data_IF_548368949139
#
_entry.id   IF_548368949139
#
_cell.length_a   1.000
_cell.length_b   1.000
_cell.length_c   1.000
_cell.angle_alpha   90.00
_cell.angle_beta   90.00
_cell.angle_gamma   90.00
#
_symmetry.space_group_name_H-M   'P 1'
#
loop_
_entity.id
_entity.type
_entity.pdbx_description
1 polymer ?
#
# COMPACT_ATOMS: atom_id res chain seq x y z
N UNK A 1 4.75 9.03 -9.05
CA UNK A 1 4.87 9.97 -10.27
C UNK A 1 4.72 9.71 -12.04
N UNK A 2 4.86 8.43 -11.79
CA UNK A 2 4.66 7.16 -12.98
C UNK A 2 3.16 7.00 -12.93
N UNK A 3 2.51 6.80 -12.19
CA UNK A 3 0.89 7.04 -11.83
C UNK A 3 0.30 7.86 -12.20
N UNK A 4 1.12 9.31 -12.26
CA UNK A 4 0.11 10.44 -12.46
C UNK A 4 0.37 10.68 -13.38
N UNK A 5 1.18 10.42 -14.42
CA UNK A 5 1.71 10.76 -16.06
C UNK A 5 0.55 9.91 -16.76
N UNK A 6 0.39 8.35 -16.49
CA UNK A 6 -0.22 7.59 -17.05
C UNK A 6 -2.18 8.32 -17.05
N UNK A 7 -2.37 8.44 -15.47
CA UNK A 7 -3.82 9.12 -15.34
C UNK A 7 -3.85 10.47 -15.92
N UNK A 8 -3.27 11.09 -16.21
CA UNK A 8 -2.99 12.25 -17.21
C UNK A 8 -3.39 11.99 -18.89
N UNK A 9 -2.71 11.08 -18.92
CA UNK A 9 -2.96 10.18 -20.57
C UNK A 9 -3.80 9.77 -20.81
N UNK A 10 -4.61 9.30 -19.66
CA UNK A 10 -6.03 8.73 -19.56
C UNK A 10 -6.96 9.87 -19.70
N UNK A 11 -7.14 11.38 -19.22
CA UNK A 11 -8.03 11.72 -19.00
C UNK A 11 -8.45 12.32 -17.55
N UNK A 12 -7.68 11.37 -16.70
CA UNK A 12 -8.15 11.59 -15.57
C UNK A 12 -7.21 12.96 -14.93
N UNK A 13 -8.39 13.65 -13.98
CA UNK A 13 -7.82 14.54 -13.10
C UNK A 13 -7.31 14.53 -12.16
N UNK A 14 -8.13 13.13 -11.36
CA UNK A 14 -7.24 12.86 -9.93
C UNK A 14 -7.07 11.15 -9.95
N UNK A 15 -6.20 11.00 -9.14
CA UNK A 15 -6.58 9.63 -8.89
C UNK A 15 -5.85 8.98 -7.04
N UNK A 16 -5.98 8.00 -7.02
CA UNK A 16 -5.93 7.54 -5.32
C UNK A 16 -4.45 7.23 -5.51
N UNK A 17 -3.93 7.28 -4.11
CA UNK A 17 -2.81 6.87 -3.95
C UNK A 17 -3.13 5.74 -2.19
N UNK A 18 -3.20 4.30 -1.87
CA UNK A 18 -3.28 3.92 -0.77
C UNK A 18 -2.06 3.07 -0.16
N UNK A 19 -1.59 3.62 1.12
CA UNK A 19 -1.43 2.87 1.66
C UNK A 19 -1.74 2.11 2.63
N UNK A 20 -1.50 0.86 2.90
CA UNK A 20 -1.26 0.25 4.05
C UNK A 20 -0.25 -0.01 5.05
N UNK A 21 -0.71 0.05 6.24
CA UNK A 21 0.30 0.22 7.34
C UNK A 21 1.13 1.74 7.09
N UNK A 22 1.05 2.60 7.84
CA UNK A 22 1.23 3.65 8.42
C UNK A 22 1.90 4.23 9.53
N UNK A 23 2.15 3.33 10.50
CA UNK A 23 2.57 3.41 11.77
C UNK A 23 2.76 4.81 12.32
N UNK A 24 4.32 5.36 12.25
CA UNK A 24 4.55 6.88 12.28
C UNK A 24 4.39 7.74 11.50
N UNK A 25 3.43 7.39 10.36
CA UNK A 25 3.44 8.25 9.63
C UNK A 25 4.40 8.77 8.41
N UNK A 26 5.44 8.90 8.72
CA UNK A 26 6.55 8.87 7.53
C UNK A 26 6.33 8.70 5.93
N UNK A 27 5.79 7.23 5.79
CA UNK A 27 5.54 7.37 4.49
C UNK A 27 4.24 8.35 3.94
N UNK A 28 3.34 8.31 4.44
CA UNK A 28 2.19 9.18 3.95
C UNK A 28 2.47 10.51 4.28
N UNK A 29 3.43 11.10 4.71
CA UNK A 29 3.78 12.75 4.90
C UNK A 29 4.26 12.71 4.12
N UNK A 30 5.21 11.97 3.42
CA UNK A 30 6.52 12.33 2.32
C UNK A 30 5.32 12.24 0.98
N UNK A 31 3.93 11.33 1.18
CA UNK A 31 3.20 11.18 -0.22
C UNK A 31 2.44 12.47 0.08
N UNK A 32 2.09 13.25 0.95
CA UNK A 32 0.82 14.27 0.93
C UNK A 32 2.33 15.33 0.33
N UNK A 33 3.69 15.27 0.96
CA UNK A 33 4.91 16.57 0.07
C UNK A 33 4.38 15.90 -1.39
N UNK A 34 4.88 15.08 -1.63
CA UNK A 34 4.92 14.62 -3.20
C UNK A 34 3.86 14.96 -3.95
N UNK A 35 2.70 14.45 -3.40
CA UNK A 35 1.03 14.92 -4.03
C UNK A 35 0.62 16.36 -4.53
N UNK A 36 1.52 17.62 -3.37
CA UNK A 36 1.63 18.82 -3.98
C UNK A 36 2.75 18.83 -5.34
N UNK A 37 3.55 18.56 -5.36
CA UNK A 37 4.74 18.53 -6.15
C UNK A 37 3.83 18.11 -8.04
N UNK A 38 3.32 16.87 -7.72
CA UNK A 38 2.98 16.23 -8.80
C UNK A 38 1.83 17.13 -9.20
N UNK A 39 0.77 17.57 -8.50
CA UNK A 39 -0.15 18.63 -8.52
C UNK A 39 0.09 19.87 -9.56
N UNK A 40 1.53 20.37 -8.78
CA UNK A 40 2.10 21.31 -9.63
C UNK A 40 3.16 21.12 -11.17
N UNK A 41 3.02 20.02 -11.39
CA UNK A 41 3.92 19.78 -12.61
C UNK A 41 3.32 18.83 -13.42
N UNK A 42 2.28 18.07 -13.20
CA UNK A 42 1.78 17.18 -14.04
C UNK A 42 -0.37 18.18 -14.34
N UNK A 43 -0.34 18.44 -13.33
CA UNK A 43 -1.87 18.99 -13.23
C UNK A 43 -2.79 17.46 -12.63
N UNK A 44 -2.69 16.63 -12.45
CA UNK A 44 -3.05 15.32 -11.02
C UNK A 44 -3.29 15.36 -9.85
N UNK A 45 -4.62 15.90 -9.07
CA UNK A 45 -4.67 15.71 -7.86
C UNK A 45 -4.53 14.04 -6.94
N UNK A 46 -3.64 13.79 -6.18
CA UNK A 46 -3.46 12.49 -5.86
C UNK A 46 -4.25 13.17 -4.39
N UNK A 47 -5.21 12.04 -4.08
CA UNK A 47 -6.11 11.74 -3.37
C UNK A 47 -5.88 10.61 -2.06
N UNK A 48 -5.46 10.51 -0.94
CA UNK A 48 -4.23 10.40 -0.07
C UNK A 48 -5.42 8.77 0.58
N UNK A 49 -5.10 7.83 0.62
CA UNK A 49 -5.67 7.25 1.97
C UNK A 49 -4.79 6.37 2.43
N UNK A 50 -4.33 5.99 3.96
CA UNK A 50 -3.77 5.66 4.62
C UNK A 50 -4.48 4.49 5.69
N UNK A 51 -4.34 3.15 5.77
CA UNK A 51 -5.05 1.99 6.49
C UNK A 51 -4.31 1.81 7.59
N UNK A 52 -4.76 1.95 8.85
CA UNK A 52 -3.96 1.24 9.76
C UNK A 52 -4.63 0.95 11.01
N UNK A 53 -4.32 -0.03 11.72
CA UNK A 53 -5.33 -0.77 13.19
C UNK A 53 -4.57 0.28 14.55
N UNK A 54 -4.02 1.42 13.98
CA UNK A 54 -3.47 2.05 15.43
C UNK A 54 -2.89 1.43 16.56
N UNK A 55 -2.83 0.14 17.12
CA UNK A 55 -2.81 -0.19 18.31
C UNK A 55 -1.14 -0.64 17.87
N UNK A 56 -1.02 -1.27 16.65
CA UNK A 56 0.06 -1.82 16.16
C UNK A 56 -0.13 -3.26 15.49
N UNK A 57 0.53 -4.28 15.21
CA UNK A 57 0.48 -4.98 14.55
C UNK A 57 -0.34 -6.36 15.63
N UNK A 58 -0.87 -6.92 14.83
CA UNK A 58 -1.96 -7.71 15.91
C UNK A 58 -0.62 -9.13 15.88
N UNK A 59 -1.58 -9.69 16.50
CA UNK A 59 -0.65 -11.22 17.32
C UNK A 59 -0.89 -12.00 15.77
N UNK A 60 0.43 -12.58 15.18
CA UNK A 60 0.75 -13.19 14.22
C UNK A 60 -0.05 -14.51 14.27
N UNK A 61 -0.69 -14.88 12.90
CA UNK A 61 -1.59 -16.27 12.64
C UNK A 61 -0.61 -17.85 13.12
N UNK A 62 0.59 -17.23 12.17
CA UNK A 62 0.97 -18.89 11.90
C UNK A 62 2.69 -18.19 11.64
N UNK A 63 3.52 -19.03 11.28
CA UNK A 63 4.45 -19.24 11.01
C UNK A 63 4.69 -17.99 9.63
N UNK A 64 3.97 -18.11 8.41
CA UNK A 64 3.55 -16.94 7.62
C UNK A 64 4.24 -15.45 8.14
N UNK A 65 3.60 -15.06 8.70
CA UNK A 65 3.46 -13.99 9.37
C UNK A 65 4.57 -13.71 10.64
N UNK A 66 5.93 -14.66 10.26
CA UNK A 66 7.32 -14.40 11.23
C UNK A 66 7.16 -14.33 12.16
N UNK A 67 6.41 -15.15 13.28
CA UNK A 67 6.76 -14.44 14.69
C UNK A 67 7.88 -14.67 15.37
N UNK A 68 8.56 -15.07 14.59
CA UNK A 68 10.24 -15.15 15.64
C UNK A 68 10.78 -13.59 15.35
N UNK A 69 10.48 -12.82 14.32
CA UNK A 69 10.63 -11.59 14.33
C UNK A 69 9.40 -10.90 14.81
N UNK A 70 7.98 -10.93 13.81
CA UNK A 70 7.45 -9.42 13.84
C UNK A 70 6.75 -10.36 15.55
N UNK A 71 5.78 -8.83 16.15
CA UNK A 71 4.97 -9.04 17.39
C UNK A 71 4.27 -8.49 17.70
N UNK A 72 2.97 -8.69 18.66
CA UNK A 72 1.74 -8.02 18.96
C UNK A 72 2.21 -6.36 19.18
N UNK A 73 1.46 -5.05 18.15
CA UNK A 73 1.88 -4.41 19.14
C UNK A 73 2.93 -3.54 19.07
N UNK A 74 4.02 -3.98 17.99
CA UNK A 74 5.12 -3.30 17.27
C UNK A 74 3.92 -1.93 16.15
N UNK A 75 4.81 -1.19 16.31
CA UNK A 75 4.75 0.14 15.12
C UNK A 75 3.17 0.53 15.49
N UNK A 76 2.95 1.12 17.03
CA UNK A 76 1.84 2.03 17.24
C UNK A 76 1.81 3.20 16.75
N UNK A 77 0.76 3.36 15.88
CA UNK A 77 0.25 4.94 15.83
C UNK A 77 -0.23 6.06 16.75
N UNK A 78 0.75 6.66 16.73
CA UNK A 78 0.15 8.25 17.84
C UNK A 78 -0.73 8.89 16.89
N UNK A 79 -2.17 8.60 16.80
CA UNK A 79 -2.98 9.22 15.69
C UNK A 79 -3.44 10.41 15.59
N UNK A 80 -3.38 10.72 17.18
CA UNK A 80 -4.28 12.25 17.28
C UNK A 80 -2.95 13.12 16.58
N UNK A 81 -1.09 12.87 16.79
CA UNK A 81 -0.37 13.27 16.61
C UNK A 81 -0.15 13.64 15.48
N UNK A 82 -0.13 12.24 14.43
CA UNK A 82 -0.43 12.21 13.13
C UNK A 82 -1.40 13.06 12.47
N UNK A 83 -2.75 13.06 12.86
CA UNK A 83 -3.82 13.08 11.80
C UNK A 83 -3.58 15.10 12.12
N UNK A 84 -3.16 15.28 13.14
CA UNK A 84 -3.00 16.95 13.50
C UNK A 84 -2.12 17.58 12.47
N UNK A 85 -0.86 16.68 11.55
CA UNK A 85 0.12 17.23 10.59
C UNK A 85 -0.58 16.75 9.18
N UNK A 86 -1.38 16.13 9.17
CA UNK A 86 -2.14 15.64 7.80
C UNK A 86 -2.94 16.58 7.05
N UNK A 87 -3.21 16.72 5.59
CA UNK A 87 -3.47 18.09 5.59
C UNK A 87 -4.52 17.15 4.24
N UNK A 88 -4.12 16.32 3.41
CA UNK A 88 -4.79 15.61 2.51
C UNK A 88 -5.22 14.21 2.12
N UNK A 89 -4.71 13.73 3.57
CA UNK A 89 -4.81 12.27 4.16
C UNK A 89 -6.09 12.29 4.54
N UNK A 90 -6.82 10.83 4.26
CA UNK A 90 -7.71 10.27 5.06
C UNK A 90 -7.33 9.02 5.45
N UNK A 91 -7.05 9.04 6.58
CA UNK A 91 -6.86 7.81 7.52
C UNK A 91 -8.16 7.15 8.06
N UNK A 92 -7.86 5.84 7.55
CA UNK A 92 -8.93 4.35 7.86
C UNK A 92 -8.70 3.65 9.25
N UNK A 93 -9.13 3.92 9.94
CA UNK A 93 -8.59 3.48 11.12
C UNK A 93 -9.49 2.12 11.51
N UNK A 94 -8.52 0.69 11.57
CA UNK A 94 -9.24 -0.64 11.90
C UNK A 94 -8.75 -1.67 11.45
N UNK A 95 -8.90 -2.88 11.11
CA UNK A 95 -8.33 -4.09 10.88
C UNK A 95 -8.99 -4.26 9.57
N UNK A 96 -8.03 -3.76 8.54
CA UNK A 96 -7.54 -4.09 7.41
C UNK A 96 -8.73 -5.13 6.38
N UNK A 97 -9.23 -6.03 7.06
CA UNK A 97 -9.85 -7.10 6.64
C UNK A 97 -11.19 -6.46 6.70
N UNK A 98 -11.75 -5.67 7.47
CA UNK A 98 -12.74 -5.02 7.51
C UNK A 98 -13.35 -4.25 6.84
N UNK A 99 -12.20 -2.88 6.98
CA UNK A 99 -12.24 -1.56 6.93
C UNK A 99 -12.08 -1.58 5.68
N UNK A 100 -11.53 -2.66 4.65
CA UNK A 100 -11.40 -2.74 2.77
C UNK A 100 -13.11 -2.70 2.73
N UNK A 101 -13.81 -3.32 3.01
CA UNK A 101 -14.87 -3.58 2.68
C UNK A 101 -15.86 -2.67 2.28
N UNK A 102 -15.76 -1.72 2.73
CA UNK A 102 -17.06 -0.56 3.14
C UNK A 102 -16.47 0.54 2.56
N UNK A 103 -14.54 0.45 2.16
CA UNK A 103 -13.60 1.67 1.83
C UNK A 103 -14.33 1.99 0.18
N UNK A 104 -14.79 1.32 -0.60
CA UNK A 104 -15.50 2.37 -2.03
C UNK A 104 -16.34 2.77 -1.78
N UNK A 105 -17.57 2.37 -1.11
CA UNK A 105 -18.64 2.92 -0.90
C UNK A 105 -18.67 4.34 -0.36
N UNK A 106 -18.09 4.05 0.86
CA UNK A 106 -17.51 5.61 1.91
C UNK A 106 -16.96 6.81 1.48
N UNK A 107 -15.92 6.23 0.32
CA UNK A 107 -15.46 7.01 -0.16
C UNK A 107 -15.16 7.78 -1.45
N UNK A 108 -15.69 6.53 -2.26
CA UNK A 108 -15.84 6.93 -3.93
C UNK A 108 -14.51 7.63 -4.42
N UNK A 109 -13.59 6.89 -4.13
CA UNK A 109 -12.11 7.61 -4.62
C UNK A 109 -11.87 7.70 -5.62
N UNK A 110 -11.31 8.34 -6.46
CA UNK A 110 -10.74 8.09 -7.97
C UNK A 110 -10.41 6.95 -8.31
N UNK A 111 -9.92 6.89 -9.13
CA UNK A 111 -9.26 5.69 -9.83
C UNK A 111 -7.68 5.21 -8.86
N UNK A 112 -7.46 4.36 -8.35
CA UNK A 112 -6.45 3.86 -8.13
C UNK A 112 -5.16 3.79 -9.20
N UNK A 113 -3.91 4.37 -8.24
CA UNK A 113 -2.94 4.32 -9.18
C UNK A 113 -1.92 3.88 -8.18
N UNK A 114 -1.56 3.95 -7.11
CA UNK A 114 -0.61 3.57 -6.59
C UNK A 114 -1.40 2.48 -5.16
N UNK A 115 -0.49 1.33 -4.99
CA UNK A 115 -0.53 0.86 -3.48
C UNK A 115 0.35 0.68 -3.25
N UNK A 116 1.00 0.89 -1.73
CA UNK A 116 1.75 0.79 -0.84
C UNK A 116 1.42 -0.79 0.63
N UNK A 117 2.12 -1.27 0.12
CA UNK A 117 1.98 -2.22 1.02
C UNK A 117 3.05 -2.53 2.41
N UNK A 118 2.78 -1.82 3.80
CA UNK A 118 4.07 -2.35 4.81
C UNK A 118 3.12 -3.01 5.93
N UNK A 119 3.06 -3.89 5.63
CA UNK A 119 1.89 -4.67 6.65
C UNK A 119 2.66 -5.66 7.28
N UNK A 120 3.68 -5.66 6.96
CA UNK A 120 4.89 -7.16 7.84
C UNK A 120 4.21 -8.60 7.66
N UNK A 121 2.99 -8.87 7.81
CA UNK A 121 2.35 -10.16 8.10
C UNK A 121 1.71 -10.81 6.39
N UNK A 122 2.10 -12.10 6.28
CA UNK A 122 1.78 -12.17 5.01
C UNK A 122 -0.18 -12.68 5.23
N UNK A 123 -0.53 -12.71 6.50
CA UNK A 123 -2.29 -12.85 6.59
C UNK A 123 -2.63 -10.96 6.83
N UNK A 124 -1.63 -10.05 6.92
CA UNK A 124 -2.67 -8.65 6.68
C UNK A 124 -2.27 -8.09 5.33
N UNK A 125 -1.70 -8.69 4.18
CA UNK A 125 -0.92 -8.02 2.93
C UNK A 125 -2.07 -9.33 2.43
N UNK A 126 -2.32 -10.44 2.62
CA UNK A 126 -3.48 -11.02 1.69
C UNK A 126 -4.68 -10.34 2.10
N UNK A 127 -5.30 -9.96 3.43
CA UNK A 127 -6.23 -9.10 3.80
C UNK A 127 -6.50 -7.83 2.85
N UNK A 128 -5.19 -7.13 2.93
CA UNK A 128 -5.53 -5.70 1.96
C UNK A 128 -5.58 -6.20 0.33
N UNK A 129 -5.52 -7.28 -0.34
CA UNK A 129 -5.64 -7.75 -1.86
C UNK A 129 -7.26 -7.81 -1.86
N UNK A 130 -7.64 -7.94 -0.67
CA UNK A 130 -9.53 -7.62 -0.92
C UNK A 130 -9.76 -6.36 -1.69
N UNK A 131 -9.09 -4.99 -1.92
CA UNK A 131 -9.59 -4.51 -2.57
C UNK A 131 -9.56 -4.46 -4.01
N UNK A 132 -8.70 -5.62 -5.01
CA UNK A 132 -9.34 -5.99 -5.83
C UNK A 132 -9.72 -6.35 -6.31
N UNK A 133 -11.11 -6.88 -5.30
CA UNK A 133 -12.21 -7.91 -5.29
C UNK A 133 -13.16 -6.82 -5.67
N UNK A 134 -13.23 -5.60 -6.16
CA UNK A 134 -13.93 -4.36 -6.24
C UNK A 134 -14.70 -4.85 -7.90
N UNK A 135 -15.31 -5.11 -8.48
CA UNK A 135 -15.65 -5.02 -9.69
C UNK A 135 -16.03 -4.14 -10.61
N UNK A 136 -16.12 -2.61 -10.23
CA UNK A 136 -16.26 -1.56 -11.14
C UNK A 136 -14.75 -0.99 -11.24
N UNK A 137 -14.45 -1.37 -12.48
CA UNK A 137 -12.99 -0.77 -12.98
C UNK A 137 -12.83 0.46 -12.95
N UNK A 138 -13.61 1.59 -13.17
CA UNK A 138 -13.99 2.85 -12.67
C UNK A 138 -12.40 3.74 -11.27
N UNK A 139 -12.61 2.39 -10.33
CA UNK A 139 -12.35 2.65 -9.35
C UNK A 139 -10.33 2.51 -9.77
N UNK A 140 -10.11 2.14 -11.07
CA UNK A 140 -8.67 1.77 -10.66
C UNK A 140 -8.16 2.34 -12.38
N UNK A 141 -6.76 2.24 -11.80
CA UNK A 141 -6.30 2.46 -13.39
C UNK A 141 -5.51 1.00 -13.88
N UNK A 142 -5.55 1.35 -15.43
CA UNK A 142 -5.40 -0.51 -15.91
C UNK A 142 -4.27 -0.67 -15.50
N UNK A 143 -3.48 0.03 -14.77
CA UNK A 143 -2.01 -0.46 -14.42
C UNK A 143 -2.08 0.65 -13.25
N UNK A 144 -1.69 -0.39 -12.20
CA UNK A 144 -1.59 -0.06 -10.97
C UNK A 144 -0.18 -0.03 -10.19
N UNK A 145 0.97 0.67 -9.81
CA UNK A 145 2.25 0.48 -8.82
C UNK A 145 1.93 0.03 -7.65
N UNK A 146 2.85 -1.10 -7.58
CA UNK A 146 2.47 -1.65 -6.42
C UNK A 146 3.68 -1.50 -5.23
N UNK A 147 3.87 -0.71 -4.22
CA UNK A 147 5.16 -1.10 -3.54
C UNK A 147 4.86 -1.86 -1.88
N UNK A 148 6.30 -2.76 -2.47
CA UNK A 148 5.78 -3.97 -0.85
C UNK A 148 7.60 -3.64 -0.21
N UNK A 149 7.06 -3.69 0.97
CA UNK A 149 8.01 -2.84 1.53
C UNK A 149 9.07 -4.28 2.29
N UNK A 150 8.39 -5.34 2.44
CA UNK A 150 8.51 -6.45 3.48
C UNK A 150 9.01 -8.08 2.47
N UNK A 151 9.69 -7.50 1.62
CA UNK A 151 10.28 -8.37 0.62
C UNK A 151 11.79 -8.55 -0.22
N UNK A 152 12.45 -7.93 1.11
CA UNK A 152 13.84 -7.99 0.76
C UNK A 152 14.78 -7.21 2.13
N UNK A 153 15.27 -8.18 2.74
CA UNK A 153 15.55 -8.09 4.41
C UNK A 153 16.89 -8.68 4.70
N UNK A 154 17.27 -8.61 5.63
CA UNK A 154 18.70 -9.19 6.18
C UNK A 154 18.34 -10.39 6.71
N UNK A 155 19.41 -11.30 6.67
CA UNK A 155 19.22 -12.72 6.62
C UNK A 155 18.50 -13.07 8.00
N UNK A 156 18.66 -12.32 9.48
CA UNK A 156 17.56 -12.39 10.25
C UNK A 156 16.19 -12.59 10.09
N UNK A 157 15.60 -11.32 8.69
CA UNK A 157 14.37 -11.27 8.87
C UNK A 157 13.59 -12.67 7.94
N UNK A 158 14.65 -13.22 7.15
CA UNK A 158 14.28 -14.44 6.29
C UNK A 158 12.83 -14.11 4.99
N UNK A 159 12.63 -13.43 4.50
CA UNK A 159 11.74 -12.84 4.01
C UNK A 159 11.78 -13.93 2.82
N UNK A 160 10.99 -14.35 2.28
CA UNK A 160 10.77 -15.60 1.24
C UNK A 160 9.18 -15.93 0.46
N UNK A 161 9.43 -16.83 -0.78
CA UNK A 161 8.34 -17.35 -1.07
C UNK A 161 7.39 -18.06 -0.41
N UNK A 162 7.63 -18.27 0.62
CA UNK A 162 6.80 -18.78 1.80
C UNK A 162 6.37 -18.29 3.08
N UNK A 163 6.76 -17.20 2.62
CA UNK A 163 5.77 -16.12 3.80
C UNK A 163 6.06 -14.82 3.60
N UNK A 164 5.51 -14.11 4.74
CA UNK A 164 5.30 -12.46 4.45
C UNK A 164 4.91 -12.15 3.21
N UNK A 165 4.92 -11.11 2.80
CA UNK A 165 4.44 -10.62 1.57
C UNK A 165 4.51 -11.19 0.24
N UNK A 166 6.04 -11.99 -0.08
CA UNK A 166 6.09 -12.81 -1.36
C UNK A 166 4.84 -13.76 -1.18
N UNK A 167 5.29 -14.47 -0.28
CA UNK A 167 4.15 -15.53 -0.31
C UNK A 167 2.15 -14.99 -0.74
N UNK A 168 2.03 -14.25 0.19
CA UNK A 168 0.64 -13.05 -0.70
C UNK A 168 0.51 -13.29 -2.01
N UNK A 169 1.66 -12.29 -2.60
CA UNK A 169 1.81 -12.45 -4.23
C UNK A 169 1.71 -13.74 -4.76
N UNK A 170 2.55 -14.55 -4.51
CA UNK A 170 2.58 -15.90 -5.32
C UNK A 170 0.70 -16.51 -5.14
N UNK A 171 0.36 -16.28 -4.07
CA UNK A 171 -1.15 -16.87 -3.74
C UNK A 171 -1.98 -16.11 -4.54
N UNK A 172 -1.97 -14.55 -4.63
CA UNK A 172 -2.98 -13.53 -5.07
C UNK A 172 -2.63 -14.14 -6.67
N UNK A 173 -1.40 -14.27 -7.22
CA UNK A 173 -1.47 -14.49 -9.04
C UNK A 173 -1.68 -15.99 -9.35
N UNK A 174 -1.57 -16.87 -8.28
CA UNK A 174 -2.46 -18.26 -8.55
C UNK A 174 -3.94 -18.55 -8.68
N UNK A 175 -4.49 -17.60 -7.82
CA UNK A 175 -5.75 -17.57 -7.44
C UNK A 175 -6.28 -16.43 -8.47
N UNK A 176 -5.75 -15.43 -8.93
CA UNK A 176 -6.06 -14.49 -10.13
C UNK A 176 -5.92 -14.87 -11.63
N UNK A 177 -6.89 -14.94 -12.35
CA UNK A 177 -6.42 -15.12 -14.27
C UNK A 177 -6.28 -13.77 -14.24
N UNK A 178 -7.32 -13.18 -13.86
CA UNK A 178 -7.11 -11.62 -15.14
C UNK A 178 -6.41 -10.17 -13.97
N UNK A 179 -5.86 -10.33 -13.00
CA UNK A 179 -5.17 -9.41 -12.12
C UNK A 179 -4.11 -10.41 -11.72
N UNK A 180 -2.70 -9.59 -12.10
CA UNK A 180 -1.06 -10.65 -11.64
C UNK A 180 -0.87 -9.05 -10.85
N UNK A 181 0.05 -9.47 -9.93
CA UNK A 181 1.00 -8.92 -9.58
C UNK A 181 2.25 -9.40 -9.87
N UNK A 182 3.44 -8.11 -10.59
CA UNK A 182 4.14 -8.82 -11.22
C UNK A 182 5.71 -7.45 -10.73
N UNK A 183 6.76 -8.19 -10.69
CA UNK A 183 8.10 -7.35 -11.02
C UNK A 183 8.50 -6.01 -11.76
N UNK A 184 7.90 -5.43 -11.77
CA UNK A 184 8.32 -4.18 -12.72
C UNK A 184 9.88 -4.05 -12.79
N UNK A 185 10.25 -4.66 -14.06
CA UNK A 185 11.61 -4.79 -14.64
C UNK A 185 12.51 -3.68 -15.00
N UNK A 186 11.92 -3.03 -15.12
CA UNK A 186 12.20 -1.27 -15.80
C UNK A 186 12.97 -0.66 -14.30
N UNK A 187 11.93 -0.72 -13.57
CA UNK A 187 12.77 -0.36 -12.14
C UNK A 187 14.08 -0.76 -11.57
N UNK A 188 14.53 -2.01 -12.50
CA UNK A 188 15.63 -2.93 -11.89
C UNK A 188 16.77 -2.15 -12.83
N UNK A 189 16.52 -1.70 -13.19
CA UNK A 189 17.75 -0.59 -14.85
C UNK A 189 17.78 0.78 -14.23
N UNK A 190 17.32 1.26 -13.32
CA UNK A 190 17.06 2.76 -12.48
C UNK A 190 18.33 2.26 -11.22
N UNK A 191 19.24 3.36 -11.15
CA UNK A 191 20.04 3.25 -9.82
C UNK A 191 19.11 3.76 -8.59
N UNK A 192 18.38 3.34 -8.97
CA UNK A 192 17.04 3.22 -7.51
C UNK A 192 18.10 2.33 -6.23
N UNK A 193 18.10 1.13 -6.64
CA UNK A 193 19.32 0.21 -5.37
C UNK A 193 19.53 0.84 -3.96
N UNK A 194 20.55 2.06 -4.87
CA UNK A 194 21.59 2.81 -4.22
C UNK A 194 20.74 3.45 -2.99
N UNK A 195 19.76 4.40 -3.27
CA UNK A 195 19.03 5.03 -2.05
C UNK A 195 18.01 4.49 -1.16
N UNK A 196 18.56 3.06 -1.26
CA UNK A 196 17.62 2.54 0.62
C UNK A 196 18.76 2.04 1.64
N UNK A 197 19.69 2.36 0.70
CA UNK A 197 20.87 2.09 2.30
C UNK A 197 21.07 2.98 2.86
#
# INVERSE_FOLDING_TARGET
YNAALLAKKLGHKKISVIEFGVAGGNGIMFLEKYSEKILKEINVKIEIFGFDLREGLNEPKDYRDLPYWFKKSLYKMDYEKLNSKLKNTKLIIGDVKNTIKDFFINNNPPPIGVILNDLDYYSSTKDSFEIFNQSEERFFLPRIFCYFDDVIGTEKEMYGINNGELLAIEEFNKENDNKKINLNKDLLNTNFYYRLQ
#
